data_IF_106959347426
#
_entry.id   IF_106959347426
#
_cell.length_a   1.000
_cell.length_b   1.000
_cell.length_c   1.000
_cell.angle_alpha   90.00
_cell.angle_beta   90.00
_cell.angle_gamma   90.00
#
_symmetry.space_group_name_H-M   'P 1'
#
loop_
_entity.id
_entity.type
_entity.pdbx_description
1 polymer ?
#
# COMPACT_ATOMS: atom_id res chain seq x y z
N UNK A 1 -13.13 21.72 27.04
CA UNK A 1 -14.26 20.59 27.46
C UNK A 1 -14.59 20.68 25.72
N UNK A 2 -13.99 19.87 24.83
CA UNK A 2 -14.28 19.80 23.79
C UNK A 2 -15.34 18.64 23.86
N UNK A 3 -16.45 18.88 23.19
CA UNK A 3 -17.90 17.98 23.19
C UNK A 3 -17.49 16.82 22.40
N UNK A 4 -17.38 15.78 23.44
CA UNK A 4 -16.66 14.41 21.90
C UNK A 4 -17.75 14.20 21.03
N UNK A 5 -16.83 14.09 19.95
CA UNK A 5 -17.92 13.83 18.08
C UNK A 5 -18.24 12.34 18.79
N UNK A 6 -19.83 12.78 18.01
CA UNK A 6 -20.25 11.32 18.40
C UNK A 6 -19.89 10.01 17.68
N UNK A 7 -19.65 9.12 17.84
CA UNK A 7 -19.00 7.62 17.72
C UNK A 7 -19.46 8.01 15.96
N UNK A 8 -18.88 7.23 15.16
CA UNK A 8 -19.16 6.97 13.70
C UNK A 8 -19.89 5.57 13.46
N UNK A 9 -20.77 6.08 12.38
CA UNK A 9 -21.64 5.06 12.10
C UNK A 9 -21.02 3.38 12.46
N UNK A 10 -21.81 2.63 12.09
CA UNK A 10 -21.55 0.96 11.73
C UNK A 10 -20.57 1.01 10.91
N UNK A 11 -20.24 1.73 9.76
CA UNK A 11 -19.61 0.98 8.32
C UNK A 11 -18.58 2.47 8.89
N UNK A 12 -18.77 3.26 9.45
CA UNK A 12 -17.01 3.95 9.52
C UNK A 12 -16.90 3.77 11.14
N UNK A 13 -17.17 2.92 12.07
CA UNK A 13 -15.98 1.98 12.66
C UNK A 13 -15.73 0.67 12.46
N UNK A 14 -16.15 -0.31 11.92
CA UNK A 14 -15.76 -1.56 11.69
C UNK A 14 -15.23 -1.69 9.86
N UNK A 15 -15.69 -1.19 9.04
CA UNK A 15 -14.95 -1.72 7.59
C UNK A 15 -14.87 -0.62 6.77
N UNK A 16 -14.52 0.66 7.30
CA UNK A 16 -14.25 1.99 6.89
C UNK A 16 -12.69 1.61 6.73
N UNK A 17 -11.71 1.06 8.25
CA UNK A 17 -10.40 1.07 8.16
C UNK A 17 -10.04 -0.28 7.00
N UNK A 18 -10.81 -1.21 6.98
CA UNK A 18 -9.94 -2.45 6.37
C UNK A 18 -10.35 -1.78 4.85
N UNK A 19 -11.12 -0.89 4.53
CA UNK A 19 -11.09 -0.68 2.79
C UNK A 19 -9.79 0.28 2.70
N UNK A 20 -9.74 1.18 4.01
CA UNK A 20 -8.84 2.33 3.70
C UNK A 20 -7.86 1.82 3.71
N UNK A 21 -7.24 0.70 4.42
CA UNK A 21 -5.89 -0.31 4.31
C UNK A 21 -6.06 -0.57 3.27
N UNK A 22 -6.60 -1.59 2.61
CA UNK A 22 -6.67 -2.14 1.60
C UNK A 22 -6.42 -0.86 0.54
N UNK A 23 -7.47 0.05 0.38
CA UNK A 23 -6.49 1.21 -0.80
C UNK A 23 -5.41 1.57 -0.79
N UNK A 24 -4.35 1.88 0.60
CA UNK A 24 -3.03 1.83 0.68
C UNK A 24 -2.19 0.29 -0.05
N UNK A 25 -2.76 -0.79 0.47
CA UNK A 25 -1.98 -2.47 -0.35
C UNK A 25 -2.10 -2.17 -1.53
N UNK A 26 -3.80 -2.04 -1.92
CA UNK A 26 -4.00 -2.27 -3.64
C UNK A 26 -3.13 -0.95 -4.44
N UNK A 27 -1.69 -0.93 -4.60
CA UNK A 27 -0.80 0.00 -5.19
C UNK A 27 -0.38 -0.91 -6.76
N UNK A 28 0.54 0.00 -7.47
CA UNK A 28 0.73 -0.57 -9.00
C UNK A 28 1.27 -1.79 -8.93
N UNK A 29 1.96 -2.69 -8.00
CA UNK A 29 3.10 -3.82 -8.23
C UNK A 29 1.81 -4.94 -8.23
N UNK A 30 0.76 -4.75 -6.96
CA UNK A 30 -0.32 -5.52 -6.94
C UNK A 30 -1.50 -5.51 -8.15
N UNK A 31 -1.42 -4.49 -8.39
CA UNK A 31 -2.61 -3.89 -9.67
C UNK A 31 -1.73 -5.00 -11.10
N UNK A 32 -0.67 -4.95 -11.24
CA UNK A 32 0.08 -5.72 -12.54
C UNK A 32 0.20 -7.49 -12.15
N UNK A 33 0.05 -7.94 -11.07
CA UNK A 33 -0.39 -8.56 -10.58
C UNK A 33 0.97 -9.26 -10.48
N UNK A 34 2.27 -8.46 -10.49
CA UNK A 34 3.95 -9.30 -10.28
C UNK A 34 4.04 -9.28 -9.14
N UNK A 35 3.67 -8.73 -7.82
CA UNK A 35 3.80 -8.97 -6.26
C UNK A 35 3.52 -10.41 -6.03
N UNK A 36 2.26 -10.57 -6.29
CA UNK A 36 1.71 -12.06 -6.03
C UNK A 36 2.57 -12.91 -7.20
N UNK A 37 2.70 -12.65 -8.24
CA UNK A 37 4.19 -13.95 -8.77
C UNK A 37 4.98 -14.28 -7.61
N UNK A 38 5.55 -12.64 -7.19
CA UNK A 38 6.97 -12.73 -6.55
C UNK A 38 6.68 -13.13 -5.15
N UNK A 39 5.82 -13.15 -4.60
CA UNK A 39 5.93 -13.35 -3.16
C UNK A 39 4.95 -15.06 -2.77
N UNK A 40 4.07 -15.25 -3.76
CA UNK A 40 2.93 -16.48 -3.43
C UNK A 40 2.92 -17.47 -4.36
N UNK A 41 3.28 -17.31 -5.67
CA UNK A 41 3.03 -18.55 -6.60
C UNK A 41 4.27 -19.48 -6.86
N UNK A 42 5.63 -18.79 -6.10
CA UNK A 42 6.58 -20.03 -5.86
C UNK A 42 6.25 -20.64 -5.07
N UNK A 43 5.51 -20.32 -3.98
CA UNK A 43 5.14 -21.61 -3.07
C UNK A 43 3.65 -22.63 -3.71
N UNK A 44 3.70 -22.79 -4.92
CA UNK A 44 2.33 -23.51 -5.49
C UNK A 44 1.54 -22.67 -4.83
N UNK A 45 0.24 -23.81 -5.26
CA UNK A 45 -1.47 -23.46 -4.89
C UNK A 45 -1.45 -23.56 -3.55
N UNK A 46 -1.45 -23.99 -2.17
CA UNK A 46 -1.43 -24.25 -1.01
C UNK A 46 -0.86 -23.67 -0.85
N UNK A 47 0.56 -23.62 -1.07
CA UNK A 47 1.67 -22.96 -0.38
C UNK A 47 1.34 -20.92 -0.37
N UNK A 48 0.87 -20.95 -1.26
CA UNK A 48 0.79 -19.43 -1.94
C UNK A 48 -0.58 -19.07 -1.05
N UNK A 49 -1.52 -19.95 -0.67
CA UNK A 49 -2.81 -19.62 0.51
C UNK A 49 -2.77 -19.82 1.55
N UNK A 50 -1.61 -20.53 2.09
CA UNK A 50 -1.08 -20.34 2.98
C UNK A 50 -0.37 -19.13 3.37
N UNK A 51 0.68 -18.45 2.54
CA UNK A 51 1.56 -17.60 2.62
C UNK A 51 0.64 -16.46 2.53
N UNK A 52 -0.39 -16.43 1.98
CA UNK A 52 -1.52 -15.17 2.17
C UNK A 52 -2.42 -15.21 3.44
N UNK A 53 -2.42 -16.30 4.16
CA UNK A 53 -3.21 -16.52 5.32
C UNK A 53 -2.13 -16.16 6.97
N UNK A 54 -1.33 -16.16 6.50
CA UNK A 54 0.11 -15.93 7.15
C UNK A 54 -0.21 -14.30 7.25
N UNK A 55 0.00 -13.71 6.06
CA UNK A 55 0.42 -12.42 5.69
C UNK A 55 -1.28 -11.99 6.30
N UNK A 56 -1.79 -12.57 6.13
CA UNK A 56 -3.46 -11.37 6.29
C UNK A 56 -3.33 -11.92 7.83
N UNK A 57 -3.02 -12.59 8.80
CA UNK A 57 -2.85 -12.64 10.01
C UNK A 57 -2.51 -11.54 10.95
N UNK A 58 -0.83 -11.49 10.24
CA UNK A 58 -0.04 -10.59 10.59
C UNK A 58 -0.65 -9.24 10.56
N UNK A 59 -1.16 -8.93 9.49
CA UNK A 59 -2.06 -7.52 9.21
C UNK A 59 -3.06 -7.66 10.21
N UNK A 60 -3.80 -8.48 10.41
CA UNK A 60 -4.88 -8.36 11.63
C UNK A 60 -4.34 -8.11 12.58
N UNK A 61 -3.26 -8.52 13.10
CA UNK A 61 -2.44 -8.46 14.45
C UNK A 61 -1.71 -7.02 14.12
N UNK A 62 -1.03 -6.94 13.43
CA UNK A 62 -0.84 -5.36 13.31
C UNK A 62 -1.87 -3.91 13.35
N UNK A 63 -2.36 -4.16 12.94
CA UNK A 63 -3.52 -3.31 12.50
C UNK A 63 -4.48 -2.96 13.93
N UNK A 64 -4.75 -3.89 14.60
CA UNK A 64 -5.38 -4.42 15.88
C UNK A 64 -4.84 -3.53 17.33
N UNK A 65 -3.49 -4.08 17.07
CA UNK A 65 -2.40 -3.23 17.83
C UNK A 65 -2.55 -2.22 18.06
N UNK A 66 -2.03 -1.46 16.29
CA UNK A 66 -2.31 0.06 15.80
C UNK A 66 -3.13 0.71 16.27
N UNK A 67 -3.98 0.04 15.94
CA UNK A 67 -5.46 1.08 16.30
C UNK A 67 -5.65 0.99 17.99
N UNK A 68 -6.14 -0.66 18.70
CA UNK A 68 -6.10 -0.08 19.69
C UNK A 68 -4.91 0.92 20.93
N UNK A 69 -3.96 0.78 20.38
CA UNK A 69 -2.68 1.69 20.73
C UNK A 69 -2.72 3.17 20.35
N UNK A 70 -3.26 3.80 19.13
CA UNK A 70 -3.43 4.53 18.82
C UNK A 70 -5.16 5.42 19.61
N UNK A 71 -6.01 5.15 20.42
CA UNK A 71 -7.21 5.19 20.81
C UNK A 71 -6.51 5.63 22.44
N UNK A 72 -5.47 4.17 22.59
CA UNK A 72 -5.06 4.22 24.05
C UNK A 72 -4.02 5.90 24.42
N UNK A 73 -3.46 5.94 23.10
CA UNK A 73 -2.69 7.56 23.50
C UNK A 73 -2.93 8.35 22.40
N UNK A 74 -4.22 8.04 22.20
CA UNK A 74 -4.94 9.34 21.71
C UNK A 74 -4.51 9.85 20.37
N UNK A 75 -3.04 9.22 19.87
CA UNK A 75 -2.36 9.58 19.00
C UNK A 75 -3.32 9.21 17.56
N UNK A 76 -3.69 9.91 16.52
CA UNK A 76 -4.49 9.92 15.55
C UNK A 76 -3.77 10.10 14.28
N UNK A 77 -2.79 10.76 14.15
CA UNK A 77 -1.40 10.79 12.86
C UNK A 77 -0.21 9.80 13.16
N UNK A 78 0.55 9.36 12.47
CA UNK A 78 1.86 8.46 12.58
C UNK A 78 2.92 9.32 12.45
N UNK A 79 3.36 10.51 13.10
CA UNK A 79 3.91 11.63 13.89
C UNK A 79 3.90 11.02 14.85
N UNK A 80 3.06 11.21 15.97
CA UNK A 80 2.22 11.25 17.38
C UNK A 80 2.25 10.18 17.69
N UNK A 81 1.76 9.16 17.11
CA UNK A 81 2.11 7.95 16.83
C UNK A 81 3.64 7.11 17.62
N UNK A 82 4.35 7.37 16.52
CA UNK A 82 6.32 6.75 16.15
C UNK A 82 6.56 7.80 17.68
N UNK A 83 6.33 8.87 18.07
CA UNK A 83 7.09 9.77 19.08
C UNK A 83 6.77 8.75 20.68
N UNK A 84 5.34 8.65 20.15
CA UNK A 84 5.08 7.80 21.74
C UNK A 84 5.25 6.70 21.63
N UNK A 85 5.50 5.51 20.28
CA UNK A 85 6.06 4.36 20.56
C UNK A 85 7.35 4.43 20.31
N UNK A 86 8.41 4.94 19.70
CA UNK A 86 9.80 4.82 19.31
C UNK A 86 10.36 5.98 20.33
N UNK A 87 9.83 6.79 20.79
CA UNK A 87 10.61 8.07 21.52
C UNK A 87 11.46 8.64 20.48
N UNK A 88 12.77 9.16 21.05
CA UNK A 88 13.52 9.36 20.48
C UNK A 88 14.27 9.13 19.22
N UNK A 89 13.85 7.94 18.70
CA UNK A 89 14.15 7.10 17.74
C UNK A 89 13.10 7.12 16.85
N UNK A 90 11.92 7.98 16.82
CA UNK A 90 10.88 8.37 15.76
C UNK A 90 10.96 8.37 14.44
N UNK A 91 12.23 8.99 14.33
CA UNK A 91 12.80 9.43 12.72
C UNK A 91 13.38 7.78 12.14
N UNK A 92 13.54 7.37 12.69
CA UNK A 92 14.23 6.37 12.09
C UNK A 92 12.71 5.26 11.27
N UNK A 93 11.62 5.42 11.81
CA UNK A 93 10.58 4.66 10.85
C UNK A 93 10.14 6.16 9.59
N UNK A 94 10.16 7.29 10.13
CA UNK A 94 10.31 8.20 8.92
C UNK A 94 11.67 8.05 7.79
N UNK A 95 12.16 7.48 7.83
CA UNK A 95 13.65 7.29 7.06
C UNK A 95 12.95 6.13 6.31
N UNK A 96 12.51 4.91 7.17
CA UNK A 96 12.07 4.20 6.19
C UNK A 96 10.97 3.86 5.43
N UNK A 97 9.93 5.15 6.23
CA UNK A 97 9.09 5.00 5.20
C UNK A 97 9.52 6.19 4.10
N UNK A 98 10.16 7.12 3.70
CA UNK A 98 10.00 7.45 2.63
C UNK A 98 11.16 7.14 1.79
N UNK A 99 12.15 6.26 2.18
CA UNK A 99 13.02 5.09 1.55
C UNK A 99 11.54 4.44 0.79
N UNK A 100 10.68 3.52 1.33
CA UNK A 100 9.53 2.92 0.75
C UNK A 100 8.76 3.99 -0.22
N UNK A 101 8.48 4.89 -0.03
CA UNK A 101 7.45 6.23 -1.00
C UNK A 101 8.60 5.97 -2.46
N UNK A 102 9.76 6.20 -2.06
CA UNK A 102 10.62 6.22 -3.75
C UNK A 102 10.94 4.89 -4.41
N UNK A 103 11.03 3.72 -3.35
CA UNK A 103 10.76 2.98 -4.21
C UNK A 103 9.08 2.37 -5.00
N UNK A 104 8.59 2.69 -4.62
CA UNK A 104 6.88 2.61 -4.71
C UNK A 104 7.02 3.74 -6.20
N UNK A 105 7.14 4.84 -5.96
CA UNK A 105 7.41 5.50 -7.19
C UNK A 105 7.94 4.88 -8.49
N UNK A 106 9.46 4.35 -7.92
CA UNK A 106 10.15 4.09 -9.25
C UNK A 106 9.51 2.33 -9.72
N UNK A 107 8.72 1.67 -8.91
CA UNK A 107 7.85 0.48 -9.24
C UNK A 107 6.58 1.12 -10.04
N UNK A 108 5.96 2.09 -9.62
CA UNK A 108 4.84 2.77 -10.68
C UNK A 108 5.38 3.33 -11.69
N UNK A 109 6.67 3.67 -12.42
CA UNK A 109 7.29 4.45 -13.15
C UNK A 109 7.61 2.94 -13.95
N UNK A 110 7.99 2.33 -13.76
CA UNK A 110 8.74 0.88 -14.37
C UNK A 110 7.41 0.18 -14.62
N UNK A 111 6.02 -0.52 -13.86
CA UNK A 111 4.43 -0.90 -14.50
C UNK A 111 4.16 0.18 -15.59
N UNK A 112 4.27 1.62 -15.42
CA UNK A 112 3.36 2.37 -16.30
C UNK A 112 4.33 2.40 -17.34
N UNK A 113 5.54 1.94 -17.78
CA UNK A 113 6.36 1.94 -18.97
C UNK A 113 5.95 0.72 -19.55
N UNK A 114 5.81 -0.66 -18.56
CA UNK A 114 5.44 -2.39 -19.27
C UNK A 114 4.30 -2.17 -19.83
N UNK A 115 3.18 -1.23 -19.48
CA UNK A 115 1.98 -1.25 -19.84
C UNK A 115 1.60 -0.29 -21.12
N UNK A 116 2.83 0.81 -21.27
CA UNK A 116 2.94 1.40 -22.31
C UNK A 116 3.60 0.66 -23.60
N UNK A 117 4.61 -0.20 -23.34
CA UNK A 117 5.09 -1.49 -24.13
C UNK A 117 4.04 -2.62 -24.37
N UNK A 118 3.32 -3.10 -23.75
CA UNK A 118 2.14 -3.96 -23.77
C UNK A 118 1.00 -3.45 -25.01
N UNK A 119 0.49 -2.39 -24.84
CA UNK A 119 -0.56 -1.70 -25.58
C UNK A 119 -0.64 -1.06 -26.70
N UNK A 120 1.05 -0.20 -26.52
CA UNK A 120 1.10 0.73 -27.65
C UNK A 120 2.61 0.17 -28.46
N UNK A 121 3.44 -0.58 -28.33
CA UNK A 121 4.44 -0.85 -28.15
C UNK A 121 5.21 0.23 -28.25
N UNK A 122 5.39 1.09 -26.87
CA UNK A 122 6.14 2.52 -26.68
C UNK A 122 7.34 1.92 -25.78
N UNK A 123 8.72 2.44 -25.82
CA UNK A 123 9.63 2.35 -25.19
C UNK A 123 8.87 2.31 -23.76
N UNK A 124 9.60 1.75 -22.65
CA UNK A 124 9.18 2.07 -21.43
C UNK A 124 9.29 2.94 -20.72
N UNK A 125 10.51 4.22 -21.30
CA UNK A 125 10.37 5.03 -20.54
C UNK A 125 9.20 6.17 -21.35
N UNK A 126 8.47 5.76 -22.44
CA UNK A 126 7.69 6.96 -23.12
C UNK A 126 6.42 6.78 -21.84
N UNK A 127 6.65 5.35 -21.27
CA UNK A 127 5.17 5.50 -20.75
C UNK A 127 5.57 5.25 -19.10
N UNK A 128 6.76 5.46 -18.66
CA UNK A 128 6.75 6.16 -17.19
C UNK A 128 6.86 7.73 -17.50
N UNK A 129 7.31 8.19 -18.39
CA UNK A 129 7.46 9.75 -18.64
C UNK A 129 5.90 10.31 -18.70
N UNK A 130 4.69 9.64 -19.18
CA UNK A 130 3.39 9.66 -19.27
C UNK A 130 2.74 9.43 -17.64
N UNK A 131 3.13 8.76 -17.24
CA UNK A 131 2.81 8.61 -15.61
C UNK A 131 2.72 9.87 -14.82
N UNK A 132 4.37 9.72 -15.28
CA UNK A 132 5.41 11.44 -14.38
C UNK A 132 4.40 12.95 -14.60
N UNK A 133 4.20 12.59 -15.95
CA UNK A 133 3.35 13.64 -16.44
C UNK A 133 2.06 13.99 -16.12
N UNK A 134 1.17 13.28 -15.73
CA UNK A 134 -0.21 12.70 -14.93
C UNK A 134 -0.11 13.16 -13.40
N UNK A 135 1.17 12.32 -12.92
CA UNK A 135 0.57 12.91 -11.90
C UNK A 135 1.38 14.14 -11.30
N UNK A 136 2.50 15.03 -12.15
CA UNK A 136 2.40 16.03 -12.09
C UNK A 136 1.04 16.95 -11.97
N UNK A 137 0.43 16.73 -13.35
CA UNK A 137 -0.65 17.53 -13.22
C UNK A 137 -1.77 17.10 -12.53
N UNK A 138 -2.16 16.24 -11.67
CA UNK A 138 -3.20 16.32 -10.36
C UNK A 138 -1.97 16.33 -9.41
N UNK A 139 -1.00 16.39 -9.40
CA UNK A 139 -0.47 17.32 -7.89
C UNK A 139 -0.80 18.76 -7.91
N UNK A 140 -0.57 19.52 -9.24
CA UNK A 140 -0.27 20.69 -9.69
C UNK A 140 -1.80 21.24 -9.19
N UNK A 141 -3.05 20.89 -9.67
CA UNK A 141 -4.56 20.84 -9.51
C UNK A 141 -5.13 21.02 -8.06
N UNK A 142 -3.99 21.31 -7.07
CA UNK A 142 -4.76 20.75 -5.44
C UNK A 142 -5.43 19.95 -4.97
N UNK A 143 -5.41 20.12 -4.05
CA UNK A 143 -6.00 18.51 -3.17
C UNK A 143 -7.59 18.18 -3.07
N UNK A 144 -8.48 18.99 -3.49
CA UNK A 144 -9.61 18.78 -4.14
C UNK A 144 -9.80 18.08 -5.08
N UNK A 145 -9.05 18.33 -6.28
CA UNK A 145 -8.99 17.51 -7.76
C UNK A 145 -8.07 16.14 -7.18
N UNK A 146 -7.27 16.06 -6.35
CA UNK A 146 -6.63 14.34 -6.02
C UNK A 146 -7.66 13.84 -5.41
N UNK A 147 -8.42 13.83 -4.41
CA UNK A 147 -9.48 13.72 -3.42
C UNK A 147 -10.96 12.98 -4.72
N UNK A 148 -10.85 13.98 -5.52
CA UNK A 148 -12.06 13.24 -6.29
C UNK A 148 -11.49 12.00 -7.44
N UNK A 149 -10.53 12.59 -8.10
CA UNK A 149 -10.06 10.93 -8.42
C UNK A 149 -9.55 10.30 -7.58
N UNK A 150 -8.99 10.13 -6.64
CA UNK A 150 -9.67 8.92 -5.81
C UNK A 150 -10.30 7.64 -5.58
N UNK A 151 -11.44 9.31 -5.14
CA UNK A 151 -12.81 8.31 -5.15
C UNK A 151 -13.64 7.74 -6.35
N UNK A 152 -13.37 8.10 -7.28
CA UNK A 152 -13.79 7.12 -8.78
C UNK A 152 -12.75 6.51 -8.97
N UNK A 153 -11.73 6.17 -8.72
CA UNK A 153 -10.56 5.39 -9.65
C UNK A 153 -10.78 4.20 -8.55
N UNK A 154 -11.27 4.27 -7.17
CA UNK A 154 -11.08 2.96 -6.23
C UNK A 154 -12.34 2.43 -6.68
N UNK A 155 -13.46 2.89 -7.03
CA UNK A 155 -14.77 2.38 -7.67
C UNK A 155 -14.50 1.67 -8.99
N UNK A 156 -14.13 2.50 -9.91
CA UNK A 156 -13.84 1.86 -11.24
C UNK A 156 -12.02 0.56 -10.70
N UNK A 157 -11.68 0.80 -9.84
CA UNK A 157 -10.97 -0.83 -9.64
C UNK A 157 -11.84 -2.08 -9.57
N UNK A 158 -12.87 -1.60 -8.38
CA UNK A 158 -13.66 -2.82 -8.01
C UNK A 158 -14.18 -3.21 -8.78
N UNK A 159 -15.09 -2.81 -9.60
CA UNK A 159 -15.39 -3.34 -10.59
C UNK A 159 -14.49 -4.14 -11.78
N UNK A 160 -13.83 -3.64 -11.96
CA UNK A 160 -12.56 -4.23 -13.25
C UNK A 160 -12.28 -5.37 -12.81
N UNK A 161 -11.78 -5.18 -11.41
CA UNK A 161 -11.47 -6.33 -10.68
C UNK A 161 -12.48 -7.57 -10.68
N UNK A 162 -13.41 -6.98 -10.19
CA UNK A 162 -14.91 -7.96 -9.90
C UNK A 162 -14.85 -8.74 -11.27
N UNK A 163 -15.03 -7.95 -12.39
CA UNK A 163 -15.39 -8.35 -13.76
C UNK A 163 -14.18 -9.00 -14.46
N UNK A 164 -12.78 -9.41 -13.97
CA UNK A 164 -11.31 -9.83 -14.12
C UNK A 164 -11.99 -11.30 -13.51
N UNK A 165 -12.12 -11.07 -12.19
CA UNK A 165 -12.36 -12.75 -11.46
C UNK A 165 -12.96 -13.31 -11.88
N UNK A 166 -14.41 -13.09 -12.35
CA UNK A 166 -15.55 -13.87 -13.18
C UNK A 166 -15.09 -14.14 -14.21
N UNK A 167 -14.35 -13.59 -15.03
CA UNK A 167 -14.28 -13.57 -16.32
C UNK A 167 -12.97 -14.54 -16.24
N UNK A 168 -11.77 -14.72 -15.80
CA UNK A 168 -11.03 -15.87 -15.41
C UNK A 168 -11.26 -17.18 -14.78
N UNK A 169 -12.45 -16.69 -13.62
CA UNK A 169 -12.85 -17.96 -13.04
C UNK A 169 -13.79 -18.75 -14.32
N UNK A 170 -14.55 -18.48 -15.01
CA UNK A 170 -15.54 -18.72 -16.07
C UNK A 170 -14.43 -19.30 -16.99
N UNK A 171 -13.23 -18.84 -17.92
CA UNK A 171 -12.25 -19.02 -18.62
C UNK A 171 -11.12 -20.29 -18.15
N UNK A 172 -10.78 -20.50 -17.25
CA UNK A 172 -9.67 -20.70 -16.44
C UNK A 172 -9.97 -21.79 -14.74
N UNK A 173 -11.37 -22.02 -15.36
CA UNK A 173 -11.55 -22.60 -14.16
C UNK A 173 -10.87 -23.81 -13.91
N UNK A 174 -11.20 -24.98 -14.92
CA UNK A 174 -10.55 -26.33 -15.12
C UNK A 174 -9.49 -26.52 -14.98
N UNK A 175 -8.17 -25.24 -15.21
CA UNK A 175 -7.09 -25.28 -15.29
C UNK A 175 -6.55 -24.62 -13.77
N UNK A 176 -7.26 -23.86 -13.28
CA UNK A 176 -7.46 -23.74 -11.68
C UNK A 176 -7.50 -24.62 -10.67
N UNK A 177 -8.32 -25.67 -11.10
CA UNK A 177 -8.99 -26.69 -10.44
C UNK A 177 -7.78 -27.91 -10.42
N UNK A 178 -7.37 -27.94 -11.42
CA UNK A 178 -6.19 -28.89 -11.69
C UNK A 178 -5.05 -28.78 -11.20
N UNK A 179 -5.06 -27.49 -11.37
CA UNK A 179 -3.51 -27.01 -10.53
C UNK A 179 -3.57 -26.99 -8.99
N UNK A 180 -4.91 -26.98 -7.84
CA UNK A 180 -5.02 -27.29 -6.76
C UNK A 180 -5.14 -28.81 -6.66
N UNK A 181 -5.57 -29.66 -7.03
CA UNK A 181 -5.63 -31.21 -7.07
C UNK A 181 -4.62 -31.52 -7.43
N UNK A 182 -3.15 -31.02 -7.91
CA UNK A 182 -1.87 -31.37 -8.18
C UNK A 182 -1.43 -31.75 -7.09
N UNK A 183 -0.69 -33.13 -6.60
CA UNK A 183 -0.27 -33.05 -5.60
C UNK A 183 1.23 -32.75 -5.17
N UNK A 184 1.11 -31.57 -4.50
CA UNK A 184 2.34 -31.06 -4.25
C UNK A 184 2.71 -30.40 -3.10
N UNK A 185 3.66 -30.62 -2.31
CA UNK A 185 3.67 -29.87 -1.24
C UNK A 185 3.97 -28.62 -1.24
N UNK A 186 3.43 -27.53 -0.54
CA UNK A 186 4.22 -26.19 -0.24
C UNK A 186 5.97 -26.29 -0.23
N UNK A 187 6.18 -25.48 -1.41
CA UNK A 187 7.50 -25.17 -1.78
C UNK A 187 7.93 -24.74 0.06
N UNK A 188 9.20 -24.55 0.29
CA UNK A 188 9.93 -24.43 1.54
C UNK A 188 10.01 -22.61 1.38
N UNK A 189 10.09 -22.00 2.50
CA UNK A 189 10.21 -20.53 2.81
C UNK A 189 9.07 -19.60 2.27
N UNK A 190 7.00 -20.39 2.12
CA UNK A 190 6.44 -19.84 1.90
C UNK A 190 5.74 -18.79 2.92
N UNK A 191 5.89 -19.31 4.00
CA UNK A 191 5.84 -18.15 5.33
C UNK A 191 6.54 -17.06 5.60
N UNK A 192 8.13 -17.20 4.96
CA UNK A 192 8.82 -15.59 4.85
C UNK A 192 8.60 -15.10 3.72
N UNK A 193 8.17 -15.62 2.70
CA UNK A 193 7.31 -14.38 1.46
C UNK A 193 6.10 -14.29 1.84
N UNK A 194 5.35 -14.50 2.80
CA UNK A 194 4.18 -14.13 3.05
C UNK A 194 4.25 -13.05 4.08
N UNK A 195 5.55 -13.34 4.85
CA UNK A 195 5.68 -12.55 5.80
C UNK A 195 6.49 -11.04 5.26
N UNK A 196 7.24 -11.38 4.12
CA UNK A 196 7.74 -9.91 3.56
C UNK A 196 6.56 -9.37 2.62
N UNK A 197 5.91 -10.51 2.20
CA UNK A 197 4.67 -9.32 1.55
C UNK A 197 4.13 -8.43 2.65
N UNK A 198 3.54 -8.76 3.33
CA UNK A 198 3.20 -8.49 4.48
C UNK A 198 3.90 -7.18 5.09
N UNK A 199 4.78 -6.74 5.31
CA UNK A 199 5.82 -6.20 6.26
C UNK A 199 6.32 -4.97 5.19
N UNK A 200 6.20 -4.46 4.09
CA UNK A 200 5.96 -3.51 3.58
C UNK A 200 4.64 -2.48 3.53
N UNK A 201 3.35 -3.58 3.80
CA UNK A 201 2.33 -2.72 3.05
C UNK A 201 1.91 -2.63 4.75
N UNK A 202 2.36 -2.86 5.57
CA UNK A 202 1.92 -2.45 6.98
C UNK A 202 2.12 -1.27 7.51
N UNK A 203 2.73 -0.59 6.75
CA UNK A 203 2.50 0.98 6.50
C UNK A 203 1.52 1.45 6.06
N UNK A 204 0.53 1.04 5.36
CA UNK A 204 -1.23 1.18 5.40
C UNK A 204 -1.81 1.06 6.77
N UNK A 205 -1.00 0.70 7.97
CA UNK A 205 -2.07 0.53 9.09
C UNK A 205 -2.11 1.69 10.04
N UNK A 206 -0.33 2.58 9.68
CA UNK A 206 -0.31 3.94 10.24
C UNK A 206 -0.96 4.84 9.58
N UNK A 207 -0.77 5.07 8.22
CA UNK A 207 -1.38 5.70 6.84
C UNK A 207 -2.47 6.59 7.45
N UNK A 208 -3.53 5.30 7.40
CA UNK A 208 -5.09 5.28 7.70
C UNK A 208 -5.44 5.37 9.54
N UNK A 209 -4.44 5.93 10.45
CA UNK A 209 -4.69 6.26 11.12
C UNK A 209 -6.08 7.39 11.77
N UNK A 210 -5.77 8.59 10.74
CA UNK A 210 -6.80 9.57 10.84
C UNK A 210 -8.19 8.78 10.87
N UNK A 211 -8.33 7.41 10.55
CA UNK A 211 -10.07 6.97 10.60
C UNK A 211 -9.79 6.26 12.07
N UNK A 212 -9.33 6.07 12.87
CA UNK A 212 -9.16 5.87 14.01
C UNK A 212 -10.07 6.59 15.23
N UNK A 213 -10.54 7.86 14.87
CA UNK A 213 -11.20 8.85 15.41
C UNK A 213 -12.89 8.40 15.52
N UNK A 214 -13.16 7.73 14.38
CA UNK A 214 -14.40 7.34 14.24
C UNK A 214 -15.00 6.08 15.24
N UNK A 215 -13.95 5.27 16.39
CA UNK A 215 -14.01 4.26 16.97
C UNK A 215 -14.64 4.70 18.72
N UNK A 216 -15.51 4.31 19.13
CA UNK A 216 -16.21 4.26 19.99
C UNK A 216 -15.15 4.07 20.99
N UNK A 217 -14.03 3.47 20.77
CA UNK A 217 -13.42 2.64 22.09
C UNK A 217 -12.18 1.68 21.54
N UNK A 218 -11.74 0.99 22.49
CA UNK A 218 -10.85 -0.08 22.23
C UNK A 218 -11.12 -1.25 21.52
N UNK A 219 -12.62 -1.59 21.74
CA UNK A 219 -13.62 -2.73 21.06
C UNK A 219 -13.55 -2.65 19.94
N UNK A 220 -13.96 -1.32 19.43
CA UNK A 220 -13.75 -1.25 17.90
C UNK A 220 -12.64 -1.02 17.58
N UNK A 221 -11.95 -0.64 17.89
CA UNK A 221 -10.31 -0.61 17.23
C UNK A 221 -9.88 -2.02 17.01
N UNK A 222 -9.96 -2.71 18.17
CA UNK A 222 -9.58 -4.27 17.96
C UNK A 222 -10.66 -4.95 17.18
N UNK A 223 -11.83 -4.54 17.24
CA UNK A 223 -12.23 -5.59 15.71
C UNK A 223 -12.28 -5.21 14.21
N UNK A 224 -12.23 -3.38 14.68
CA UNK A 224 -11.58 -3.43 12.49
C UNK A 224 -10.61 -3.22 12.64
N UNK A 225 -9.39 -3.65 13.18
CA UNK A 225 -7.78 -4.00 13.20
C UNK A 225 -8.02 -5.47 12.47
N UNK A 226 -8.80 -6.30 13.01
CA UNK A 226 -9.16 -7.65 13.07
C UNK A 226 -9.64 -7.69 11.61
N UNK A 227 -10.27 -7.06 11.39
CA UNK A 227 -11.51 -6.96 9.92
C UNK A 227 -10.36 -6.61 8.78
N UNK A 228 -9.54 -5.58 9.08
CA UNK A 228 -8.24 -5.13 7.50
C UNK A 228 -7.78 -5.87 7.21
N UNK A 229 -6.98 -6.92 7.49
CA UNK A 229 -6.26 -7.75 7.07
C UNK A 229 -7.17 -8.88 5.96
N UNK A 230 -8.53 -9.51 6.21
CA UNK A 230 -8.81 -10.11 5.62
C UNK A 230 -9.75 -9.53 4.23
N UNK A 231 -10.16 -8.32 4.53
CA UNK A 231 -10.73 -7.39 3.67
C UNK A 231 -9.81 -6.69 2.51
N UNK A 232 -8.35 -6.89 2.98
CA UNK A 232 -7.33 -6.38 2.47
C UNK A 232 -6.75 -7.75 1.52
N UNK A 233 -6.33 -8.93 1.99
CA UNK A 233 -6.48 -9.91 1.24
C UNK A 233 -6.97 -10.63 0.05
N UNK A 234 -8.77 -10.51 0.41
CA UNK A 234 -9.31 -10.96 -0.18
C UNK A 234 -9.41 -10.76 -1.97
N UNK A 235 -9.23 -9.49 -2.21
CA UNK A 235 -8.70 -9.10 -4.04
C UNK A 235 -7.68 -9.72 -4.49
N UNK A 236 -6.65 -9.71 -3.88
CA UNK A 236 -4.99 -10.67 -3.88
C UNK A 236 -4.98 -12.00 -3.93
N UNK A 237 -6.24 -12.75 -2.92
CA UNK A 237 -6.39 -13.67 -2.94
C UNK A 237 -7.39 -14.04 -4.30
N UNK A 238 -8.57 -13.88 -4.79
CA UNK A 238 -8.79 -13.72 -5.90
C UNK A 238 -8.21 -14.01 -7.43
N UNK A 239 -7.26 -12.59 -7.15
CA UNK A 239 -6.13 -12.95 -8.56
C UNK A 239 -4.98 -13.96 -8.40
N UNK A 240 -4.63 -14.02 -6.97
CA UNK A 240 -4.07 -15.16 -7.00
C UNK A 240 -4.48 -16.81 -7.99
N UNK A 241 -5.49 -17.05 -7.15
CA UNK A 241 -6.38 -17.99 -7.89
C UNK A 241 -6.17 -18.00 -9.32
N UNK A 242 -6.53 -17.06 -10.13
CA UNK A 242 -6.76 -16.58 -11.42
C UNK A 242 -5.62 -16.92 -12.26
N UNK A 243 -4.39 -16.79 -11.26
CA UNK A 243 -3.12 -17.01 -11.60
C UNK A 243 -2.40 -18.35 -11.51
N UNK A 244 -2.70 -19.11 -10.91
CA UNK A 244 -2.04 -20.64 -10.37
C UNK A 244 -2.24 -21.32 -11.64
N UNK A 245 -3.56 -21.32 -12.45
CA UNK A 245 -2.87 -21.91 -13.66
C UNK A 245 -2.24 -21.81 -14.82
N UNK A 246 -1.29 -20.78 -14.66
CA UNK A 246 -0.87 -20.17 -15.63
C UNK A 246 0.85 -19.77 -15.04
N UNK A 247 1.14 -20.87 -13.69
CA UNK A 247 2.48 -20.21 -12.89
C UNK A 247 3.34 -20.08 -13.64
N UNK A 248 4.07 -21.01 -14.22
CA UNK A 248 5.09 -21.52 -15.49
C UNK A 248 5.21 -20.22 -16.52
N UNK A 249 3.92 -19.96 -17.01
CA UNK A 249 4.11 -18.74 -17.93
C UNK A 249 4.41 -16.89 -17.72
N UNK A 250 3.72 -17.24 -16.45
CA UNK A 250 3.96 -15.50 -15.55
C UNK A 250 4.73 -15.60 -14.76
N UNK A 251 5.50 -16.86 -14.45
CA UNK A 251 7.23 -16.60 -13.24
C UNK A 251 7.48 -15.00 -13.66
N UNK A 252 8.08 -15.23 -14.97
CA UNK A 252 9.23 -14.24 -15.57
C UNK A 252 8.64 -12.78 -16.21
N UNK A 253 7.50 -12.47 -16.29
CA UNK A 253 6.42 -11.47 -16.90
C UNK A 253 6.46 -10.27 -16.00
N UNK A 254 6.83 -9.36 -17.13
CA UNK A 254 6.73 -8.02 -15.91
C UNK A 254 5.03 -7.78 -15.49
N UNK A 255 4.70 -8.00 -16.70
CA UNK A 255 2.96 -8.05 -16.00
C UNK A 255 2.37 -8.67 -16.62
N UNK A 256 2.36 -9.73 -15.57
CA UNK A 256 1.30 -11.04 -15.13
C UNK A 256 -0.33 -11.42 -15.27
N UNK A 257 -0.80 -10.04 -15.50
CA UNK A 257 -2.02 -9.33 -15.98
C UNK A 257 -2.44 -9.70 -17.52
N UNK A 258 -1.23 -8.95 -17.86
CA UNK A 258 -1.30 -8.82 -18.98
C UNK A 258 -1.68 -10.26 -20.15
N UNK A 259 -1.02 -10.92 -19.39
CA UNK A 259 -0.54 -12.51 -20.07
C UNK A 259 -2.36 -13.34 -19.77
N UNK A 260 -2.59 -12.90 -18.49
CA UNK A 260 -4.08 -13.80 -18.51
C UNK A 260 -5.34 -13.09 -19.45
N UNK A 261 -4.93 -11.38 -19.78
CA UNK A 261 -6.20 -10.76 -20.31
C UNK A 261 -5.82 -10.98 -22.32
N UNK A 262 -4.45 -11.25 -22.46
CA UNK A 262 -4.10 -11.65 -23.61
C UNK A 262 -4.82 -13.23 -24.26
N UNK A 263 -4.79 -14.27 -23.00
CA UNK A 263 -5.63 -15.26 -22.86
C UNK A 263 -6.90 -14.95 -22.55
N UNK A 264 -7.76 -14.24 -22.20
CA UNK A 264 -8.94 -14.58 -22.28
C UNK A 264 -9.54 -13.55 -23.77
N UNK A 265 -8.67 -13.28 -24.79
CA UNK A 265 -9.35 -12.78 -26.11
C UNK A 265 -10.28 -11.62 -25.89
N UNK A 266 -10.65 -11.02 -25.05
CA UNK A 266 -11.16 -9.91 -24.62
C UNK A 266 -10.27 -8.62 -25.13
N UNK A 267 -10.06 -7.81 -26.00
CA UNK A 267 -9.01 -6.58 -26.29
C UNK A 267 -9.86 -5.80 -25.40
N UNK A 268 -11.20 -5.22 -25.51
CA UNK A 268 -11.67 -4.12 -25.37
C UNK A 268 -11.17 -4.47 -23.37
N UNK A 269 -11.98 -5.50 -22.98
CA UNK A 269 -11.78 -6.08 -21.37
C UNK A 269 -10.29 -5.51 -21.32
N UNK A 270 -9.07 -5.87 -22.06
CA UNK A 270 -7.72 -5.53 -21.81
C UNK A 270 -7.11 -4.21 -21.98
N UNK A 271 -7.51 -3.20 -22.66
CA UNK A 271 -7.75 -2.19 -22.54
C UNK A 271 -8.39 -1.41 -21.43
N UNK A 272 -9.64 -2.09 -21.42
CA UNK A 272 -10.17 -1.17 -19.78
C UNK A 272 -8.95 -1.79 -18.83
N UNK A 273 -8.82 -2.96 -18.45
CA UNK A 273 -7.70 -3.30 -17.15
C UNK A 273 -7.37 -2.56 -17.06
N UNK A 274 -5.89 -2.56 -18.58
CA UNK A 274 -4.47 -1.42 -17.93
C UNK A 274 -4.77 0.24 -18.15
N UNK A 275 -5.84 0.44 -18.63
CA UNK A 275 -6.29 2.13 -17.97
C UNK A 275 -6.29 2.06 -16.68
N UNK A 276 -7.57 0.76 -15.96
CA UNK A 276 -7.75 0.82 -14.85
C UNK A 276 -6.32 0.62 -13.78
N UNK A 277 -5.10 -0.26 -14.19
CA UNK A 277 -4.23 -0.10 -13.42
C UNK A 277 -3.64 1.21 -13.54
N UNK A 278 -3.10 1.55 -15.30
CA UNK A 278 -2.68 2.96 -14.96
C UNK A 278 -3.11 4.02 -14.38
N UNK A 279 -5.06 4.32 -13.76
CA UNK A 279 -5.65 5.02 -13.11
C UNK A 279 -4.94 4.58 -11.42
N UNK A 280 -4.68 3.44 -11.03
CA UNK A 280 -4.21 3.14 -9.89
C UNK A 280 -2.86 3.38 -9.77
N UNK A 281 -2.00 3.77 -10.27
CA UNK A 281 -0.53 4.15 -10.40
C UNK A 281 -0.58 5.22 -10.14
N UNK A 282 -1.86 6.22 -10.78
CA UNK A 282 -1.65 7.55 -11.12
C UNK A 282 -2.31 8.13 -9.82
N UNK A 283 -3.24 7.25 -9.12
CA UNK A 283 -3.57 7.96 -7.62
C UNK A 283 -2.31 7.57 -6.52
N UNK A 284 -1.83 6.13 -6.61
CA UNK A 284 -1.01 6.01 -5.23
C UNK A 284 0.27 6.71 -5.74
N UNK A 285 0.37 7.21 -6.98
CA UNK A 285 1.83 7.91 -7.13
C UNK A 285 1.04 9.52 -6.81
N UNK A 286 0.50 9.82 -7.07
CA UNK A 286 -0.13 11.39 -6.53
C UNK A 286 -0.09 11.40 -5.00
N UNK A 287 -0.44 10.17 -4.16
CA UNK A 287 -0.54 10.29 -3.27
C UNK A 287 0.90 10.51 -2.57
N UNK A 288 1.64 9.61 -3.28
CA UNK A 288 2.97 9.48 -2.42
C UNK A 288 3.72 10.82 -2.55
N UNK A 289 3.87 11.39 -3.61
CA UNK A 289 4.50 12.89 -4.16
C UNK A 289 3.87 14.01 -3.13
N UNK A 290 2.83 13.60 -3.03
CA UNK A 290 2.10 14.91 -1.90
C UNK A 290 2.23 14.25 -0.51
N UNK A 291 2.52 12.97 0.24
CA UNK A 291 2.55 12.76 1.45
C UNK A 291 4.64 13.19 1.39
N UNK A 292 5.19 13.28 0.59
CA UNK A 292 6.54 13.58 0.88
C UNK A 292 6.28 14.98 0.73
N UNK A 293 5.99 15.90 -0.35
CA UNK A 293 5.64 17.50 0.25
C UNK A 293 4.90 17.99 1.32
N UNK A 294 4.28 17.06 1.57
CA UNK A 294 3.41 17.49 3.02
C UNK A 294 4.70 17.23 4.35
N UNK A 295 5.17 16.73 3.73
CA UNK A 295 6.75 16.37 4.92
C UNK A 295 7.33 17.07 5.34
N UNK A 296 8.01 17.09 4.11
CA UNK A 296 8.95 18.47 3.47
C UNK A 296 8.28 20.37 4.15
N UNK A 297 7.42 20.08 3.65
CA UNK A 297 6.59 21.53 4.23
C UNK A 297 6.32 21.58 5.59
N UNK A 298 6.11 20.32 6.38
CA UNK A 298 6.17 20.84 7.99
C UNK A 298 7.27 21.04 8.48
N UNK A 299 8.52 20.42 7.85
CA UNK A 299 9.70 20.61 8.41
C UNK A 299 10.60 21.64 8.28
N UNK A 300 10.03 22.47 7.02
CA UNK A 300 10.30 23.71 6.64
C UNK A 300 9.63 24.33 7.74
N UNK A 301 8.13 24.72 7.26
CA UNK A 301 7.56 25.41 8.39
C UNK A 301 8.18 25.19 9.95
N UNK A 302 8.44 24.32 10.67
CA UNK A 302 9.04 24.46 11.84
C UNK A 302 10.34 24.97 11.91
N UNK A 303 11.18 24.65 10.55
CA UNK A 303 12.54 25.65 11.07
C UNK A 303 12.34 26.94 10.69
N UNK A 304 11.91 27.48 10.12
CA UNK A 304 11.71 28.80 9.18
C UNK A 304 10.12 29.53 9.49
N UNK A 305 9.07 29.13 10.00
CA UNK A 305 8.34 30.18 10.32
C UNK A 305 7.55 29.95 8.96
N UNK A 306 7.29 29.80 8.37
CA UNK A 306 7.37 30.29 6.77
C UNK A 306 6.64 29.37 5.98
N UNK A 307 5.25 28.92 5.11
CA UNK A 307 4.86 28.46 4.37
C UNK A 307 5.67 27.63 2.95
N UNK A 308 5.78 26.82 2.95
CA UNK A 308 6.79 25.99 2.04
C UNK A 308 6.55 26.90 0.38
N UNK A 309 7.37 27.40 -0.26
CA UNK A 309 7.08 28.36 -1.50
C UNK A 309 6.43 26.91 -2.67
N UNK A 310 5.55 27.66 -3.38
CA UNK A 310 4.57 26.34 -4.76
C UNK A 310 6.02 26.08 -5.38
N UNK A 311 6.48 27.03 -5.75
CA UNK A 311 7.93 26.59 -6.46
C UNK A 311 8.89 25.58 -6.26
N UNK A 312 9.18 25.25 -4.81
CA UNK A 312 9.97 24.51 -3.88
C UNK A 312 9.16 22.88 -3.50
N UNK A 313 7.69 22.98 -3.77
CA UNK A 313 6.86 21.87 -3.95
C UNK A 313 6.88 21.33 -5.19
N UNK A 314 6.99 22.01 -6.46
CA UNK A 314 6.94 21.41 -7.79
C UNK A 314 8.14 20.78 -8.05
N UNK A 315 9.31 22.00 -7.14
CA UNK A 315 11.02 21.56 -7.92
C UNK A 315 11.10 19.95 -7.23
N UNK A 316 10.88 19.55 -5.55
CA UNK A 316 10.82 18.40 -4.99
C UNK A 316 10.19 17.45 -5.91
N UNK A 317 8.39 17.78 -6.24
CA UNK A 317 7.89 16.40 -6.66
C UNK A 317 8.96 16.66 -8.25
N UNK A 318 9.08 17.02 -8.67
CA UNK A 318 10.14 17.13 -10.07
C UNK A 318 11.79 16.08 -10.10
N UNK A 319 11.86 16.47 -8.89
CA UNK A 319 12.96 15.66 -8.26
C UNK A 319 12.93 14.43 -7.95
N UNK A 320 11.71 13.86 -7.45
CA UNK A 320 11.55 12.86 -6.89
C UNK A 320 10.98 11.98 -8.30
N UNK A 321 10.22 12.03 -8.66
CA UNK A 321 9.67 11.81 -10.42
C UNK A 321 10.49 11.78 -10.96
N UNK A 322 11.47 12.18 -11.58
CA UNK A 322 12.76 11.72 -12.27
C UNK A 322 13.68 10.91 -11.90
N UNK A 323 13.95 11.36 -10.50
CA UNK A 323 14.39 10.29 -9.77
C UNK A 323 13.89 8.49 -9.78
N UNK A 324 12.81 8.54 -9.43
CA UNK A 324 12.25 7.40 -9.88
C UNK A 324 12.20 6.89 -10.74
N UNK A 325 12.10 7.66 -11.77
CA UNK A 325 12.13 6.93 -13.29
C UNK A 325 13.48 6.55 -13.72
N UNK A 326 14.65 7.33 -13.30
CA UNK A 326 15.78 6.71 -13.40
C UNK A 326 16.28 5.81 -12.69
N UNK A 327 15.86 5.55 -11.24
CA UNK A 327 15.41 4.38 -10.71
C UNK A 327 14.81 3.03 -11.42
N UNK A 328 13.95 3.47 -11.98
CA UNK A 328 12.72 2.41 -12.41
C UNK A 328 14.04 1.90 -13.80
N UNK A 329 14.38 2.43 -14.57
CA UNK A 329 15.09 2.21 -15.88
C UNK A 329 16.34 1.71 -15.68
N UNK A 330 17.19 1.82 -14.49
CA UNK A 330 18.49 0.97 -13.83
C UNK A 330 17.91 -0.17 -13.35
N UNK A 331 17.03 -0.84 -13.09
CA UNK A 331 16.84 -1.54 -11.89
C UNK A 331 15.61 -2.53 -12.73
N UNK A 332 14.56 -1.93 -13.08
CA UNK A 332 13.57 -2.93 -13.23
C UNK A 332 12.55 -3.06 -12.63
N UNK A 333 11.59 -3.31 -13.19
CA UNK A 333 10.28 -3.67 -12.32
C UNK A 333 10.33 -5.10 -10.96
N UNK A 334 10.63 -5.72 -12.04
CA UNK A 334 11.35 -7.38 -11.57
C UNK A 334 12.35 -7.14 -9.80
N UNK A 335 13.47 -6.81 -10.40
CA UNK A 335 14.16 -6.33 -9.44
C UNK A 335 14.00 -5.27 -8.00
N UNK A 336 13.17 -4.20 -8.37
CA UNK A 336 12.84 -3.32 -7.69
C UNK A 336 11.74 -4.10 -6.50
N UNK A 337 10.49 -4.97 -6.46
CA UNK A 337 9.97 -6.20 -6.34
C UNK A 337 10.69 -6.94 -5.31
N UNK A 338 11.18 -7.92 -6.39
CA UNK A 338 12.04 -9.08 -5.63
C UNK A 338 13.25 -8.12 -4.24
N UNK A 339 13.82 -7.22 -4.78
CA UNK A 339 15.01 -7.21 -3.61
C UNK A 339 14.81 -5.87 -3.03
N UNK A 340 13.78 -4.58 -3.45
CA UNK A 340 13.87 -3.28 -2.82
C UNK A 340 12.74 -3.76 -1.61
N UNK A 341 11.75 -4.09 -1.66
CA UNK A 341 10.41 -4.70 -1.17
C UNK A 341 10.96 -5.62 -0.44
N UNK A 342 11.60 -6.17 -0.42
CA UNK A 342 11.92 -7.37 0.48
C UNK A 342 13.00 -6.61 1.97
N UNK A 343 14.01 -5.80 0.97
CA UNK A 343 14.88 -5.02 2.29
C UNK A 343 13.76 -4.12 2.87
N UNK A 344 13.00 -3.62 2.17
CA UNK A 344 12.68 -2.16 2.94
C UNK A 344 10.75 -2.96 4.21
N UNK A 345 10.79 -4.57 4.00
CA UNK A 345 9.85 -5.15 4.77
C UNK A 345 10.59 -5.46 6.07
N UNK A 346 11.86 -6.12 5.62
CA UNK A 346 12.78 -6.48 7.03
C UNK A 346 13.21 -4.93 7.85
N UNK A 347 13.52 -3.83 7.36
CA UNK A 347 13.24 -2.76 7.81
C UNK A 347 12.14 -2.12 8.58
N UNK A 348 10.72 -2.21 7.74
CA UNK A 348 9.66 -2.37 8.56
C UNK A 348 9.41 -3.06 9.99
N UNK A 349 9.73 -4.12 9.59
CA UNK A 349 9.19 -5.29 10.42
C UNK A 349 10.17 -4.52 11.75
N UNK A 350 11.52 -4.13 11.59
CA UNK A 350 12.43 -3.88 12.71
C UNK A 350 11.72 -2.71 13.37
N UNK A 351 12.18 -1.42 12.91
CA UNK A 351 11.42 -0.40 13.08
C UNK A 351 9.79 0.21 13.53
N UNK A 352 8.87 -0.74 13.12
CA UNK A 352 7.63 -0.28 13.29
C UNK A 352 6.71 -1.93 14.21
N UNK A 353 7.32 -3.22 13.48
CA UNK A 353 6.17 -4.20 14.02
C UNK A 353 6.54 -4.52 15.08
N UNK A 354 8.11 -4.66 15.60
CA UNK A 354 8.88 -5.41 16.99
C UNK A 354 8.58 -4.62 17.87
N UNK A 355 8.87 -2.97 17.79
CA UNK A 355 8.78 -1.82 18.70
C UNK A 355 7.04 -2.14 19.11
N UNK A 356 6.01 -2.39 18.32
CA UNK A 356 4.77 -2.15 18.57
C UNK A 356 4.26 -3.88 19.24
N UNK A 357 5.23 -4.85 18.79
CA UNK A 357 4.39 -6.13 19.60
C UNK A 357 5.74 -6.00 21.28
N UNK A 358 6.71 -5.52 20.98
CA UNK A 358 6.77 -5.12 22.10
C UNK A 358 6.63 -4.02 23.41
N UNK A 359 7.26 -2.89 23.03
CA UNK A 359 6.87 -1.48 23.25
C UNK A 359 5.65 -1.40 23.77
N UNK A 360 4.94 -1.52 22.65
CA UNK A 360 3.34 -0.92 22.42
C UNK A 360 2.59 -2.05 22.89
N UNK A 361 2.99 -3.32 22.97
CA UNK A 361 2.09 -4.04 23.72
C UNK A 361 2.10 -3.64 25.54
N UNK A 362 3.49 -3.38 25.53
CA UNK A 362 3.85 -2.74 27.49
C UNK A 362 2.87 -1.65 27.93
N UNK A 363 2.84 -0.61 26.89
CA UNK A 363 2.35 0.76 26.76
C UNK A 363 0.77 0.24 27.36
N UNK A 364 0.13 -0.25 27.15
CA UNK A 364 -1.41 -0.96 26.59
C UNK A 364 -1.35 -1.37 28.31
N UNK A 365 -0.33 -2.47 28.67
CA UNK A 365 -0.47 -3.51 29.98
C UNK A 365 -0.28 -2.34 31.02
N UNK A 366 0.89 -1.29 30.86
CA UNK A 366 0.41 -0.41 31.93
C UNK A 366 -0.66 0.86 31.82
N UNK A 367 -1.51 0.35 32.70
CA UNK A 367 -2.61 1.47 32.72
C UNK A 367 -2.52 2.60 32.82
N UNK A 368 -1.55 3.40 32.75
CA UNK A 368 -0.70 4.68 33.25
C UNK A 368 -2.36 5.70 32.12
N UNK A 369 -2.96 6.89 33.13
CA UNK A 369 -3.05 7.36 32.55
C UNK A 369 -3.06 8.13 31.44
N UNK A 370 -3.58 8.38 30.47
CA UNK A 370 -3.07 9.47 29.17
C UNK A 370 -2.18 10.28 29.60
N UNK A 371 -0.77 10.50 28.54
CA UNK A 371 0.09 11.28 29.22
C UNK A 371 -0.46 12.69 28.23
N UNK A 372 -0.44 13.94 29.59
CA UNK A 372 -0.92 15.29 28.45
C UNK A 372 -0.78 15.43 27.29
N UNK A 373 -1.39 16.05 26.54
CA UNK A 373 -1.52 16.37 25.35
C UNK A 373 -0.14 17.34 25.39
N UNK A 374 0.51 16.78 24.50
CA UNK A 374 2.32 17.30 23.66
C UNK A 374 1.88 18.95 23.63
N UNK A 375 2.37 19.88 25.07
CA UNK A 375 2.10 21.40 24.35
C UNK A 375 2.03 21.70 22.90
N UNK A 376 1.01 22.58 21.97
CA UNK A 376 1.85 23.11 21.46
C UNK A 376 3.25 23.25 20.90
N UNK A 377 4.65 22.95 20.22
CA UNK A 377 5.58 24.16 20.30
C UNK A 377 5.29 25.41 20.34
N UNK A 378 5.23 26.28 21.17
CA UNK A 378 4.59 27.82 21.01
C UNK A 378 6.38 27.86 19.88
N UNK A 379 6.41 29.14 19.20
CA UNK A 379 7.47 29.38 18.60
C UNK A 379 8.24 30.42 19.43
N UNK A 380 9.32 30.03 19.89
CA UNK A 380 10.17 30.59 20.76
C UNK A 380 10.18 32.27 20.11
N UNK A 381 9.45 33.20 20.95
CA UNK A 381 9.80 34.40 20.42
C UNK A 381 11.43 34.92 21.12
N UNK A 382 12.29 35.02 19.45
CA UNK A 382 13.54 35.80 20.06
C UNK A 382 13.41 36.48 18.80
#
# INVERSE_FOLDING_TARGET
>A
VSAGAAPGSWFQRYLLPGFAFKAVVIGGGYATGRELVEFFLPAGPWGGVYAMAAATALWSLVCMLTFVLAQALRSFDYRSFFQRLLGPLWWTFELAYLALLIVLLAVFGAAAGAIGQALFGWPPLAGAACLVAAIAAVVSFGNESVERVFKWVSVFLYGVYALFAALALSAFGDRIQAAFAAPAAPAAGWLGDGLTYAGYNLVGAVVILPVARHFAGRRDAAVAGLIAGPLAMLPALAFFVCMIGFQAQVADAALPSDYLLQRLGRPWFHALFQLMVFAALLESGAGAVHAINERAAAAWRARRGRPWPPRARLALAAALLLGSVFLADRVGLVALIASGYRGLSYLLLAVYVLPLLTRGVWLLWRRDPAPAPLAPILPSHH
#
